data_IF_649205215510
#
_entry.id   IF_649205215510
#
_cell.length_a   1.000
_cell.length_b   1.000
_cell.length_c   1.000
_cell.angle_alpha   90.00
_cell.angle_beta   90.00
_cell.angle_gamma   90.00
#
_symmetry.space_group_name_H-M   'P 1'
#
loop_
_entity.id
_entity.type
_entity.pdbx_description
1 polymer ?
#
# COMPACT_ATOMS: atom_id res chain seq x y z
N UNK A 1 3.90 33.95 11.52
CA UNK A 1 2.27 34.11 11.47
C UNK A 1 1.48 32.71 10.47
N UNK A 2 0.51 32.21 10.87
CA UNK A 2 -0.14 30.88 9.98
C UNK A 2 -1.30 31.42 10.05
N UNK A 3 -2.02 31.05 8.91
CA UNK A 3 -3.65 31.50 8.75
C UNK A 3 -4.82 29.91 8.25
N UNK A 4 -5.88 29.42 9.48
CA UNK A 4 -5.66 28.23 9.06
C UNK A 4 -7.23 28.43 8.65
N UNK A 5 -7.54 28.18 6.97
CA UNK A 5 -8.66 28.62 5.93
C UNK A 5 -9.67 27.69 6.44
N UNK A 6 -10.84 27.83 6.27
CA UNK A 6 -11.95 26.17 6.02
C UNK A 6 -11.60 26.65 4.41
N UNK A 7 -12.00 24.68 4.09
CA UNK A 7 -11.68 24.60 2.96
C UNK A 7 -13.00 24.95 2.10
N UNK A 8 -14.06 24.82 2.55
CA UNK A 8 -15.50 25.16 1.94
C UNK A 8 -15.40 26.73 1.36
N UNK A 9 -14.54 27.69 2.04
CA UNK A 9 -14.93 28.86 1.57
C UNK A 9 -13.68 29.19 0.41
N UNK A 10 -12.46 28.15 0.90
CA UNK A 10 -11.17 28.42 -0.22
C UNK A 10 -12.01 27.81 -1.60
N UNK A 11 -12.28 27.19 -1.59
CA UNK A 11 -13.23 26.11 -2.17
C UNK A 11 -14.57 27.23 -3.13
N UNK A 12 -15.11 27.38 -2.65
CA UNK A 12 -16.38 28.39 -3.17
C UNK A 12 -15.46 29.99 -3.56
N UNK A 13 -14.65 30.74 -2.87
CA UNK A 13 -13.78 31.68 -3.71
C UNK A 13 -13.00 31.27 -5.04
N UNK A 14 -12.48 29.80 -5.07
CA UNK A 14 -11.55 29.13 -5.93
C UNK A 14 -12.37 28.95 -7.41
N UNK A 15 -13.90 28.10 -7.16
CA UNK A 15 -14.95 28.21 -8.17
C UNK A 15 -15.29 29.52 -8.59
N UNK A 16 -15.57 30.44 -7.73
CA UNK A 16 -16.07 31.76 -8.26
C UNK A 16 -15.31 32.41 -9.06
N UNK A 17 -13.59 32.32 -9.05
CA UNK A 17 -12.76 33.10 -9.76
C UNK A 17 -12.56 32.20 -11.17
N UNK A 18 -12.67 30.65 -11.01
CA UNK A 18 -12.17 29.41 -11.86
C UNK A 18 -13.54 29.52 -13.05
N UNK A 19 -13.96 30.25 -13.15
CA UNK A 19 -15.47 30.54 -13.97
C UNK A 19 -15.03 31.70 -15.08
N UNK A 20 -14.81 31.46 -16.30
CA UNK A 20 -15.40 32.55 -17.12
C UNK A 20 -16.59 33.23 -17.28
N UNK A 21 -17.03 34.25 -17.44
CA UNK A 21 -17.86 34.75 -17.56
C UNK A 21 -18.97 34.06 -19.24
N UNK A 22 -20.35 33.62 -18.90
CA UNK A 22 -21.09 33.79 -20.31
C UNK A 22 -20.89 34.78 -21.43
N UNK A 23 -20.35 35.90 -21.25
CA UNK A 23 -19.91 36.65 -22.31
C UNK A 23 -19.00 37.01 -23.23
N UNK A 24 -17.99 35.56 -22.73
CA UNK A 24 -16.95 35.78 -22.82
C UNK A 24 -16.50 35.42 -24.53
N UNK A 25 -16.16 36.25 -25.36
CA UNK A 25 -15.94 36.25 -26.85
C UNK A 25 -14.76 34.96 -27.06
N UNK A 26 -16.01 33.85 -27.30
CA UNK A 26 -15.13 32.22 -27.58
C UNK A 26 -15.14 32.12 -28.98
N UNK A 27 -15.22 33.43 -29.77
CA UNK A 27 -15.20 33.26 -31.84
C UNK A 27 -14.33 32.74 -32.31
N UNK A 28 -13.21 32.96 -31.50
CA UNK A 28 -11.58 32.76 -32.03
C UNK A 28 -10.66 31.56 -31.41
N UNK A 29 -11.34 30.86 -30.69
CA UNK A 29 -10.99 29.37 -29.58
C UNK A 29 -11.37 28.65 -30.37
N UNK A 30 -10.42 27.45 -30.88
CA UNK A 30 -10.85 25.86 -31.13
C UNK A 30 -10.71 25.14 -29.61
N UNK A 31 -11.53 25.15 -29.27
CA UNK A 31 -11.70 24.15 -27.61
C UNK A 31 -13.44 24.79 -27.46
N UNK A 32 -12.92 24.35 -25.66
CA UNK A 32 -13.63 24.51 -24.68
C UNK A 32 -13.34 25.63 -24.43
N UNK A 33 -15.07 26.64 -24.80
CA UNK A 33 -15.20 28.10 -24.12
C UNK A 33 -16.83 28.06 -24.02
N UNK A 34 -17.26 28.68 -22.97
CA UNK A 34 -16.21 29.56 -21.78
C UNK A 34 -15.56 28.18 -20.94
N UNK A 35 -14.41 28.07 -20.38
CA UNK A 35 -13.85 27.51 -19.20
C UNK A 35 -14.47 27.66 -17.72
N UNK A 36 -15.53 27.00 -17.75
CA UNK A 36 -15.41 26.61 -15.92
C UNK A 36 -15.31 25.08 -15.29
N UNK A 37 -14.63 25.46 -14.21
CA UNK A 37 -13.98 24.14 -13.18
C UNK A 37 -15.19 23.55 -12.90
N UNK A 38 -16.48 24.00 -12.96
CA UNK A 38 -17.66 23.98 -12.35
C UNK A 38 -18.24 22.50 -13.93
N UNK A 39 -17.94 22.82 -15.06
CA UNK A 39 -18.46 21.36 -16.37
C UNK A 39 -18.13 20.34 -15.94
N UNK A 40 -18.68 19.64 -16.44
CA UNK A 40 -17.82 18.09 -16.80
C UNK A 40 -16.78 17.70 -17.82
N UNK A 41 -16.59 18.45 -18.53
CA UNK A 41 -15.43 18.37 -19.23
C UNK A 41 -14.04 18.50 -19.05
N UNK A 42 -14.10 19.62 -18.15
CA UNK A 42 -12.42 19.80 -17.29
C UNK A 42 -12.79 19.36 -15.80
N UNK A 43 -11.57 19.23 -15.58
CA UNK A 43 -11.17 18.86 -14.11
C UNK A 43 -9.75 19.76 -13.76
N UNK A 44 -9.73 20.81 -12.52
CA UNK A 44 -9.64 21.72 -12.43
C UNK A 44 -8.81 21.56 -10.56
N UNK A 45 -7.63 21.47 -10.67
CA UNK A 45 -6.78 21.07 -9.67
C UNK A 45 -6.23 22.35 -9.34
N UNK A 46 -6.14 22.61 -7.77
CA UNK A 46 -4.59 23.16 -6.94
C UNK A 46 -3.84 22.26 -6.26
N UNK A 47 -2.52 22.06 -6.51
CA UNK A 47 -1.91 21.62 -5.76
C UNK A 47 -0.69 22.02 -5.07
N UNK A 48 0.14 21.97 -4.25
CA UNK A 48 1.21 22.32 -3.63
C UNK A 48 2.34 21.83 -4.00
N UNK A 49 3.53 22.48 -4.00
CA UNK A 49 5.31 21.88 -4.20
C UNK A 49 5.40 20.46 -4.29
N UNK A 50 4.79 19.91 -3.63
CA UNK A 50 5.10 18.03 -3.26
C UNK A 50 3.93 17.46 -3.89
N UNK A 51 2.78 18.63 -4.63
CA UNK A 51 1.63 17.27 -5.67
C UNK A 51 1.01 16.82 -5.17
N UNK A 52 0.72 17.49 -3.64
CA UNK A 52 -0.52 17.08 -2.86
C UNK A 52 -1.66 17.74 -3.66
N UNK A 53 -3.12 17.45 -3.65
CA UNK A 53 -3.83 17.87 -4.08
C UNK A 53 -4.64 18.80 -2.76
N UNK A 54 -5.09 20.62 -3.02
CA UNK A 54 -5.48 20.68 -1.93
C UNK A 54 -6.79 21.38 -2.20
N UNK A 55 -7.25 21.31 -3.57
CA UNK A 55 -8.33 21.67 -4.12
C UNK A 55 -8.82 20.83 -5.51
N UNK A 56 -10.09 20.42 -5.57
CA UNK A 56 -10.91 19.01 -6.43
C UNK A 56 -11.96 19.46 -6.46
N UNK A 57 -12.63 19.04 -7.34
CA UNK A 57 -13.75 18.90 -7.37
C UNK A 57 -14.69 18.14 -6.96
N UNK A 58 -13.98 16.52 -6.92
CA UNK A 58 -13.73 15.90 -5.81
C UNK A 58 -13.10 15.64 -4.61
N UNK A 59 -14.22 15.76 -3.43
CA UNK A 59 -13.73 16.11 -1.79
C UNK A 59 -13.07 15.04 -1.37
N UNK A 60 -12.77 13.85 -2.41
CA UNK A 60 -11.98 12.28 -2.21
C UNK A 60 -10.32 12.39 -2.15
N UNK A 61 -10.07 13.44 -3.30
CA UNK A 61 -9.42 13.48 -3.89
C UNK A 61 -8.17 14.61 -3.23
N UNK A 62 -8.95 15.78 -2.07
CA UNK A 62 -7.81 16.76 -1.48
C UNK A 62 -7.37 16.00 -0.26
N UNK A 63 -5.88 16.18 -0.03
CA UNK A 63 -5.21 15.39 0.76
C UNK A 63 -4.63 14.19 -0.06
N UNK A 64 -4.82 14.09 -1.07
CA UNK A 64 -4.00 12.65 -1.72
C UNK A 64 -3.04 13.00 -2.80
N UNK A 65 -2.31 12.48 -2.77
CA UNK A 65 -0.98 12.08 -4.30
C UNK A 65 -1.72 12.53 -5.37
N UNK A 66 -1.48 13.74 -6.13
CA UNK A 66 -2.24 13.72 -7.94
C UNK A 66 -1.52 12.89 -8.21
N UNK A 67 0.16 11.93 -7.96
CA UNK A 67 0.24 10.88 -9.08
C UNK A 67 -0.88 9.42 -9.25
N UNK A 68 -1.79 9.71 -7.87
CA UNK A 68 -2.25 8.20 -7.25
C UNK A 68 -4.40 8.99 -8.06
N UNK A 69 -4.15 10.52 -8.15
CA UNK A 69 -5.31 10.52 -8.68
C UNK A 69 -5.06 10.21 -10.02
N UNK A 70 -4.38 10.87 -10.89
CA UNK A 70 -3.56 10.93 -11.96
C UNK A 70 -2.37 10.71 -12.70
N UNK A 71 -2.16 9.43 -12.83
CA UNK A 71 -0.58 9.05 -13.13
C UNK A 71 -0.26 9.41 -14.60
N UNK A 72 -1.00 9.62 -15.59
CA UNK A 72 -1.06 10.08 -16.54
C UNK A 72 0.03 11.65 -16.76
N UNK A 73 -1.03 12.13 -15.69
CA UNK A 73 -0.33 14.04 -16.05
C UNK A 73 0.83 14.20 -15.08
N UNK A 74 0.88 13.32 -14.12
CA UNK A 74 1.94 13.29 -13.03
C UNK A 74 3.29 12.73 -13.78
N UNK A 75 3.18 11.89 -14.72
CA UNK A 75 4.15 11.19 -15.25
C UNK A 75 5.10 12.31 -16.07
N UNK A 76 4.14 12.68 -17.23
CA UNK A 76 4.35 13.84 -18.33
C UNK A 76 5.02 15.20 -17.17
N UNK A 77 4.37 15.40 -16.12
CA UNK A 77 4.85 16.75 -15.40
C UNK A 77 6.37 16.18 -15.05
N UNK A 78 6.69 14.91 -14.49
CA UNK A 78 8.11 14.70 -14.21
C UNK A 78 8.90 14.34 -15.69
N UNK A 79 8.39 14.02 -16.29
CA UNK A 79 9.09 14.36 -17.93
C UNK A 79 9.87 15.30 -18.50
N UNK A 80 8.46 16.22 -18.04
CA UNK A 80 9.29 17.91 -18.94
C UNK A 80 9.64 18.65 -17.60
N UNK A 81 10.11 18.04 -16.79
CA UNK A 81 10.80 18.50 -15.36
C UNK A 81 10.59 19.80 -14.78
N UNK A 82 9.13 19.42 -14.46
CA UNK A 82 8.73 19.86 -13.66
C UNK A 82 7.99 20.20 -12.19
N UNK A 83 8.42 18.62 -11.90
CA UNK A 83 8.20 17.89 -11.28
C UNK A 83 9.57 16.64 -11.11
N UNK A 84 10.48 17.08 -9.73
CA UNK A 84 11.40 15.76 -9.39
C UNK A 84 11.17 14.71 -8.77
N UNK A 85 11.38 13.40 -9.28
CA UNK A 85 11.74 12.14 -8.06
C UNK A 85 12.71 12.65 -7.12
N UNK A 86 12.25 12.79 -5.72
CA UNK A 86 13.74 12.52 -4.64
C UNK A 86 13.44 10.82 -3.85
N UNK A 87 14.24 10.50 -4.15
CA UNK A 87 14.44 9.42 -2.26
C UNK A 87 14.42 9.68 -1.32
N UNK A 88 13.53 9.19 -0.45
CA UNK A 88 13.61 9.14 0.89
C UNK A 88 13.89 8.12 1.73
N UNK A 89 14.88 8.11 2.65
CA UNK A 89 15.19 6.32 3.81
C UNK A 89 14.64 7.53 4.94
N UNK A 90 13.79 5.79 5.19
CA UNK A 90 13.81 6.24 6.60
C UNK A 90 14.33 4.61 6.88
N UNK A 91 15.36 5.08 8.21
CA UNK A 91 16.45 4.02 8.91
C UNK A 91 15.33 3.55 10.45
N UNK A 92 14.69 3.90 10.68
CA UNK A 92 13.70 3.95 12.04
C UNK A 92 12.66 3.22 11.66
N UNK A 93 11.83 2.95 10.60
CA UNK A 93 10.68 2.40 10.39
C UNK A 93 10.61 0.93 10.97
N UNK A 94 9.16 0.11 10.71
CA UNK A 94 8.94 -0.79 11.48
C UNK A 94 8.13 -1.67 10.35
N UNK A 95 8.67 -2.56 9.96
CA UNK A 95 8.42 -3.13 8.83
C UNK A 95 7.61 -4.44 9.48
N UNK A 96 6.43 -5.38 8.63
CA UNK A 96 6.09 -6.53 9.00
C UNK A 96 7.06 -7.37 8.72
N UNK A 97 6.88 -8.29 9.02
CA UNK A 97 7.76 -9.51 8.92
C UNK A 97 6.88 -10.53 8.21
N UNK A 98 7.13 -10.92 7.29
CA UNK A 98 6.47 -12.27 6.88
C UNK A 98 7.18 -13.96 7.41
N UNK A 99 6.62 -13.97 8.58
CA UNK A 99 7.37 -14.83 9.07
C UNK A 99 6.64 -16.11 8.17
N UNK A 100 8.11 -16.75 6.97
CA UNK A 100 7.30 -18.05 6.58
C UNK A 100 7.83 -18.93 7.53
N UNK A 101 6.57 -19.89 8.27
CA UNK A 101 6.87 -20.45 9.41
C UNK A 101 8.00 -21.32 8.88
N UNK A 102 9.04 -21.78 8.85
CA UNK A 102 9.69 -22.54 8.97
C UNK A 102 9.70 -23.07 10.59
N UNK A 103 8.75 -24.07 11.07
CA UNK A 103 8.05 -24.56 12.17
C UNK A 103 8.59 -25.51 12.29
N UNK A 104 9.51 -25.26 13.36
CA UNK A 104 10.64 -25.86 14.40
C UNK A 104 9.93 -26.86 15.00
N UNK A 105 8.85 -26.37 15.45
CA UNK A 105 7.50 -27.42 16.19
C UNK A 105 8.01 -29.15 15.17
N UNK A 106 8.28 -29.88 15.95
CA UNK A 106 8.03 -31.30 16.22
C UNK A 106 6.47 -31.74 15.36
N UNK A 107 6.39 -32.08 14.57
CA UNK A 107 5.01 -32.98 13.92
C UNK A 107 4.65 -33.93 15.26
N UNK A 108 3.71 -33.54 15.84
CA UNK A 108 2.94 -34.11 16.70
C UNK A 108 3.10 -35.54 16.58
N UNK A 109 3.41 -36.53 17.50
CA UNK A 109 3.56 -38.05 16.76
C UNK A 109 2.08 -38.37 16.85
N UNK A 110 1.64 -38.85 15.97
CA UNK A 110 0.25 -39.46 15.22
C UNK A 110 -0.16 -40.35 16.67
N UNK A 111 -1.27 -39.91 16.64
CA UNK A 111 -2.15 -40.92 17.92
C UNK A 111 -2.10 -42.62 17.15
N UNK A 112 -1.67 -42.38 16.45
CA UNK A 112 -1.37 -44.27 15.77
C UNK A 112 -0.31 -44.96 15.68
N UNK A 113 0.99 -43.84 15.76
CA UNK A 113 2.36 -43.91 17.16
C UNK A 113 2.20 -44.77 18.13
N UNK A 114 1.46 -44.06 19.37
CA UNK A 114 1.32 -44.44 20.33
C UNK A 114 0.44 -45.98 20.33
N UNK A 115 -0.44 -45.77 19.52
CA UNK A 115 -1.43 -46.96 19.17
C UNK A 115 -0.49 -48.31 18.31
N UNK A 116 0.50 -47.94 17.89
CA UNK A 116 1.45 -48.71 17.00
C UNK A 116 2.60 -49.43 18.13
N UNK A 117 2.91 -48.28 18.79
CA UNK A 117 3.59 -48.33 20.32
C UNK A 117 3.40 -49.82 20.69
N UNK A 118 1.80 -49.58 21.33
CA UNK A 118 1.45 -50.31 22.29
C UNK A 118 0.99 -51.71 21.32
N UNK A 119 0.76 -51.85 19.92
CA UNK A 119 0.45 -52.88 19.98
C UNK A 119 1.63 -53.75 19.20
N UNK A 120 3.20 -52.86 19.13
CA UNK A 120 4.24 -53.61 19.46
C UNK A 120 4.74 -54.10 20.39
N UNK A 121 4.48 -53.11 21.49
CA UNK A 121 4.65 -54.07 23.15
C UNK A 121 3.64 -55.20 23.26
N UNK A 122 2.69 -55.13 23.18
CA UNK A 122 1.97 -56.09 22.98
C UNK A 122 2.00 -57.41 22.66
N UNK A 123 2.46 -56.88 20.95
CA UNK A 123 3.15 -58.40 20.56
C UNK A 123 4.47 -59.25 20.61
N UNK A 124 5.03 -58.15 21.36
CA UNK A 124 6.43 -58.56 21.75
C UNK A 124 6.06 -59.30 23.13
N UNK A 125 5.61 -58.84 24.17
CA UNK A 125 5.24 -60.07 25.67
C UNK A 125 4.58 -60.63 25.11
N UNK A 126 3.85 -61.11 23.62
CA UNK A 126 3.05 -62.14 23.28
C UNK A 126 4.15 -63.04 22.66
N UNK A 127 4.81 -62.72 22.44
CA UNK A 127 6.17 -63.59 21.55
C UNK A 127 6.99 -64.01 22.64
N UNK A 128 7.36 -63.66 23.82
CA UNK A 128 7.76 -63.59 24.63
C UNK A 128 6.72 -64.47 25.71
N UNK A 129 5.84 -64.97 25.78
CA UNK A 129 5.06 -65.28 26.66
C UNK A 129 4.71 -66.70 25.53
N UNK A 130 4.67 -66.81 24.69
CA UNK A 130 4.81 -67.90 23.46
C UNK A 130 6.31 -68.78 24.05
N UNK A 131 7.21 -67.74 23.86
CA UNK A 131 8.63 -68.61 23.98
C UNK A 131 9.09 -69.31 25.19
N UNK A 132 8.54 -68.66 26.59
CA UNK A 132 8.49 -68.85 27.54
C UNK A 132 6.84 -70.35 27.97
N UNK A 133 6.37 -70.25 27.44
CA UNK A 133 4.91 -71.37 27.33
C UNK A 133 5.72 -72.73 26.53
N UNK A 134 6.63 -72.41 26.03
CA UNK A 134 7.33 -74.00 25.33
C UNK A 134 8.26 -74.05 26.46
N UNK A 135 8.82 -74.07 27.71
CA UNK A 135 9.95 -74.79 28.25
C UNK A 135 9.48 -74.24 29.83
N UNK A 136 8.52 -75.36 30.38
CA UNK A 136 8.23 -74.90 32.03
C UNK A 136 8.99 -73.94 32.84
N UNK A 137 7.97 -72.70 33.24
CA UNK A 137 8.85 -71.35 34.15
C UNK A 137 7.64 -70.91 35.27
N UNK A 138 7.33 -71.79 35.81
CA UNK A 138 6.37 -71.99 37.20
C UNK A 138 7.12 -70.68 38.03
N UNK A 139 6.63 -70.00 38.73
CA UNK A 139 7.50 -68.85 39.44
C UNK A 139 8.16 -67.83 38.77
N UNK A 140 7.82 -66.07 39.29
CA UNK A 140 8.24 -65.51 40.24
C UNK A 140 7.23 -63.78 39.69
N UNK A 141 6.78 -63.32 41.02
CA UNK A 141 5.61 -62.58 41.00
C UNK A 141 6.88 -61.32 41.25
N UNK A 142 6.77 -59.80 40.84
CA UNK A 142 7.08 -58.88 41.09
C UNK A 142 5.90 -57.90 40.61
N UNK A 143 5.60 -56.69 41.51
CA UNK A 143 4.79 -55.62 40.80
C UNK A 143 5.88 -54.40 40.62
N UNK A 144 4.91 -53.13 40.97
CA UNK A 144 5.68 -51.99 40.68
C UNK A 144 5.19 -51.80 39.26
N UNK A 145 5.14 -49.78 38.97
CA UNK A 145 4.34 -49.01 39.32
C UNK A 145 4.07 -47.84 38.68
N UNK A 146 2.95 -47.67 38.57
CA UNK A 146 2.36 -46.47 37.41
C UNK A 146 2.79 -45.12 38.19
N UNK A 147 3.27 -44.15 36.92
CA UNK A 147 4.00 -42.31 37.67
C UNK A 147 3.12 -42.18 36.55
N UNK A 148 2.61 -40.95 37.16
CA UNK A 148 2.04 -39.54 36.18
C UNK A 148 2.54 -38.36 36.67
N UNK A 149 2.84 -37.75 36.05
CA UNK A 149 2.73 -36.01 36.68
C UNK A 149 2.06 -35.22 35.58
N UNK A 150 0.98 -34.84 35.45
CA UNK A 150 0.50 -33.66 35.20
C UNK A 150 1.36 -32.26 35.57
N UNK A 151 1.62 -31.79 34.55
CA UNK A 151 1.92 -30.18 34.65
C UNK A 151 1.24 -29.57 32.92
N UNK A 152 -0.36 -28.93 33.50
CA UNK A 152 -0.87 -28.26 32.64
C UNK A 152 -0.19 -26.53 32.46
N UNK A 153 0.77 -26.34 31.35
CA UNK A 153 1.68 -25.45 31.21
C UNK A 153 0.22 -24.63 30.36
N UNK A 154 -0.52 -23.64 30.80
CA UNK A 154 -1.47 -22.72 29.82
C UNK A 154 0.00 -21.42 29.28
N UNK A 155 -0.38 -21.90 27.86
CA UNK A 155 0.76 -21.34 27.34
C UNK A 155 -0.32 -20.22 26.61
N UNK A 156 -0.63 -18.87 26.85
CA UNK A 156 -1.32 -17.69 26.71
C UNK A 156 -1.17 -17.56 24.70
N UNK A 157 -2.53 -18.31 24.25
CA UNK A 157 -2.23 -17.63 22.64
C UNK A 157 -2.02 -16.44 22.30
N UNK A 158 -1.13 -15.71 22.37
CA UNK A 158 -1.17 -14.37 21.77
C UNK A 158 -1.63 -14.68 19.96
N UNK A 159 -2.48 -14.00 19.89
CA UNK A 159 -3.04 -13.54 19.00
C UNK A 159 -2.24 -13.08 17.70
N UNK A 160 -2.01 -13.51 16.58
CA UNK A 160 -1.38 -13.50 15.12
C UNK A 160 -1.41 -12.07 15.00
N UNK A 161 -0.73 -10.81 15.71
CA UNK A 161 -0.73 -9.60 15.62
C UNK A 161 0.15 -9.81 14.51
N UNK A 162 0.65 -9.24 13.50
CA UNK A 162 1.73 -8.83 12.38
C UNK A 162 2.55 -8.31 13.36
N UNK A 163 3.71 -9.33 13.19
CA UNK A 163 5.52 -8.70 14.20
C UNK A 163 5.76 -7.85 13.22
N UNK A 164 6.16 -6.83 14.05
CA UNK A 164 7.11 -5.46 13.27
C UNK A 164 7.97 -6.10 14.10
N UNK A 165 9.40 -5.48 12.80
CA UNK A 165 10.96 -5.75 13.06
C UNK A 165 11.57 -4.26 12.77
N UNK A 166 12.20 -3.31 12.88
CA UNK A 166 13.04 -2.69 12.56
C UNK A 166 13.54 -2.64 11.34
N UNK A 167 13.29 -1.91 10.52
CA UNK A 167 14.03 -2.01 8.95
C UNK A 167 14.37 -0.90 8.14
N UNK A 168 14.98 -0.70 7.35
CA UNK A 168 15.45 0.37 6.39
C UNK A 168 14.09 0.22 5.55
N UNK A 169 13.35 2.07 4.90
CA UNK A 169 12.50 1.60 4.35
C UNK A 169 12.57 3.10 3.63
N UNK A 170 12.66 2.62 1.90
CA UNK A 170 13.10 3.91 1.38
C UNK A 170 11.11 4.32 0.38
N UNK A 171 11.07 5.83 0.03
CA UNK A 171 9.71 5.94 -0.34
C UNK A 171 9.73 7.84 -1.13
N UNK A 172 9.09 7.41 -2.26
CA UNK A 172 9.78 8.34 -3.37
C UNK A 172 8.84 9.46 -2.77
N UNK A 173 9.80 10.72 -2.93
CA UNK A 173 8.90 12.22 -2.96
C UNK A 173 8.69 12.78 -4.21
N UNK A 174 7.84 13.45 -3.94
CA UNK A 174 8.12 14.57 -5.50
C UNK A 174 8.17 16.26 -5.21
N UNK A 175 8.99 17.14 -6.00
CA UNK A 175 9.16 18.15 -5.45
C UNK A 175 8.85 19.27 -6.82
N UNK A 176 8.45 20.08 -6.91
CA UNK A 176 8.71 21.14 -7.30
C UNK A 176 9.43 22.00 -8.07
N UNK A 177 9.94 22.11 -9.10
CA UNK A 177 11.00 22.80 -9.77
C UNK A 177 10.75 23.65 -10.35
N UNK A 178 10.98 25.32 -9.69
CA UNK A 178 10.70 26.26 -10.28
C UNK A 178 11.34 26.92 -11.72
N UNK A 179 11.97 25.83 -12.56
CA UNK A 179 12.43 26.10 -13.91
C UNK A 179 11.52 26.47 -14.64
N UNK A 180 10.73 25.98 -14.23
CA UNK A 180 9.64 25.74 -15.43
C UNK A 180 8.33 26.48 -14.77
N UNK A 181 7.92 27.69 -15.23
CA UNK A 181 6.48 28.66 -14.39
C UNK A 181 5.44 27.37 -14.72
N UNK A 182 5.35 27.19 -16.38
CA UNK A 182 4.03 26.92 -16.89
C UNK A 182 4.40 25.75 -18.23
N UNK A 183 3.59 25.14 -17.97
CA UNK A 183 3.60 23.95 -19.35
C UNK A 183 2.38 23.27 -19.37
N UNK A 184 1.98 23.25 -20.84
CA UNK A 184 1.15 22.56 -21.11
C UNK A 184 1.08 21.32 -21.95
N UNK A 185 0.38 20.27 -22.45
CA UNK A 185 0.66 19.07 -23.17
C UNK A 185 -0.38 18.65 -23.59
N UNK A 186 -0.63 17.48 -24.50
CA UNK A 186 -1.35 16.74 -24.98
C UNK A 186 -0.68 15.21 -24.00
N UNK A 187 -1.41 14.56 -23.81
CA UNK A 187 -0.68 12.76 -23.48
C UNK A 187 -1.59 12.12 -24.71
N UNK A 188 -1.03 11.36 -25.25
CA UNK A 188 -1.76 10.36 -26.16
C UNK A 188 -2.06 8.97 -25.21
N UNK A 189 -3.39 8.79 -24.98
CA UNK A 189 -3.40 7.72 -24.50
C UNK A 189 -4.14 6.04 -24.97
N UNK A 190 -3.58 6.02 -26.55
CA UNK A 190 -3.68 5.17 -27.61
C UNK A 190 -5.08 5.70 -28.44
N UNK A 191 -6.49 5.42 -28.39
CA UNK A 191 -7.86 5.74 -28.68
C UNK A 191 -7.75 7.39 -28.48
N UNK A 192 -7.88 7.68 -27.44
CA UNK A 192 -7.84 9.01 -27.21
C UNK A 192 -6.76 10.19 -26.38
N UNK A 193 -6.77 11.41 -26.75
CA UNK A 193 -5.83 12.41 -26.21
C UNK A 193 -6.59 13.26 -25.01
N UNK A 194 -5.68 13.34 -23.82
CA UNK A 194 -5.60 14.44 -23.13
C UNK A 194 -5.12 15.31 -22.89
N UNK A 195 -5.68 16.21 -22.91
CA UNK A 195 -4.95 17.89 -22.65
C UNK A 195 -4.78 18.73 -21.33
N UNK A 196 -3.20 18.82 -21.30
CA UNK A 196 -4.00 19.53 -19.70
C UNK A 196 -2.71 20.94 -19.79
N UNK A 197 -2.84 21.82 -18.79
CA UNK A 197 -2.13 22.67 -18.70
C UNK A 197 -2.35 22.99 -17.00
N UNK A 198 -0.96 23.38 -16.62
CA UNK A 198 -0.25 23.62 -15.30
C UNK A 198 0.60 24.82 -15.54
N UNK A 199 -0.17 26.14 -13.89
CA UNK A 199 0.27 27.45 -14.28
C UNK A 199 0.89 27.43 -12.69
N UNK A 200 2.34 28.42 -12.16
CA UNK A 200 2.59 28.46 -11.17
C UNK A 200 1.45 29.32 -10.61
N UNK A 201 0.56 29.64 -9.50
CA UNK A 201 -0.14 30.72 -8.50
C UNK A 201 1.10 31.86 -8.35
N UNK A 202 0.84 33.38 -8.76
CA UNK A 202 1.50 34.07 -8.11
C UNK A 202 1.56 34.16 -6.70
N UNK A 203 3.15 34.65 -6.25
CA UNK A 203 3.14 35.01 -4.79
C UNK A 203 3.15 33.50 -3.90
N UNK A 204 2.96 32.47 -4.20
CA UNK A 204 2.63 31.35 -3.83
C UNK A 204 3.40 30.30 -4.24
N UNK A 205 3.23 29.09 -3.42
CA UNK A 205 4.27 27.72 -3.55
C UNK A 205 2.85 26.55 -4.10
N UNK A 206 1.49 27.19 -4.71
CA UNK A 206 0.78 26.79 -5.28
C UNK A 206 0.72 26.63 -6.76
N UNK A 207 0.04 25.12 -7.46
CA UNK A 207 -0.09 25.21 -8.95
C UNK A 207 -1.40 25.53 -9.27
N UNK A 208 -2.16 25.51 -10.23
CA UNK A 208 -2.77 25.38 -10.53
C UNK A 208 -3.22 25.00 -11.91
N UNK A 209 -3.92 23.54 -12.18
CA UNK A 209 -3.54 21.99 -13.06
C UNK A 209 -5.41 22.25 -13.46
N UNK A 210 -5.30 22.22 -14.55
CA UNK A 210 -6.60 22.07 -15.43
C UNK A 210 -6.10 21.09 -16.87
N UNK A 211 -7.28 19.74 -16.40
CA UNK A 211 -6.73 18.73 -17.19
C UNK A 211 -8.77 18.30 -17.70
N UNK A 212 -8.34 18.03 -19.03
CA UNK A 212 -9.61 17.31 -19.89
C UNK A 212 -9.75 16.13 -19.26
N UNK A 213 -11.53 16.10 -19.00
CA UNK A 213 -12.16 14.70 -18.38
C UNK A 213 -12.64 13.70 -19.46
N UNK A 214 -12.42 13.50 -20.55
CA UNK A 214 -12.43 13.21 -21.31
C UNK A 214 -12.37 12.18 -21.57
N UNK A 215 -11.14 11.52 -21.51
CA UNK A 215 -9.95 10.02 -22.10
C UNK A 215 -9.71 9.80 -20.35
N UNK A 216 -9.73 8.89 -19.80
CA UNK A 216 -9.51 7.79 -18.97
C UNK A 216 -7.84 7.26 -19.69
N UNK A 217 -6.56 7.59 -18.72
CA UNK A 217 -5.16 6.90 -19.44
C UNK A 217 -4.42 5.82 -18.27
N UNK A 218 -5.35 5.69 -17.14
CA UNK A 218 -4.98 4.54 -16.30
C UNK A 218 -4.12 3.14 -16.82
N UNK A 219 -5.14 3.14 -18.05
CA UNK A 219 -4.41 1.59 -18.62
C UNK A 219 -3.02 1.48 -19.02
N UNK A 220 -2.65 2.64 -19.57
CA UNK A 220 -1.27 2.93 -20.47
C UNK A 220 -0.60 3.41 -19.37
N UNK A 221 -0.49 4.58 -18.59
CA UNK A 221 0.04 5.27 -16.93
C UNK A 221 -0.56 4.25 -15.69
N UNK A 222 0.56 3.78 -15.15
CA UNK A 222 0.31 3.44 -13.61
C UNK A 222 0.01 4.74 -12.95
N UNK A 223 -0.73 4.20 -11.74
CA UNK A 223 -1.12 5.18 -10.65
C UNK A 223 0.22 5.02 -10.07
N UNK A 224 1.23 6.51 -9.61
CA UNK A 224 2.47 6.71 -9.02
C UNK A 224 2.64 7.15 -7.44
N UNK A 225 2.26 5.74 -6.56
CA UNK A 225 2.13 6.10 -5.02
C UNK A 225 3.22 6.30 -4.30
N UNK A 226 3.27 6.83 -3.19
CA UNK A 226 4.02 7.15 -2.29
C UNK A 226 4.91 6.17 -1.24
N UNK A 227 4.17 5.00 -1.50
CA UNK A 227 4.14 4.04 -0.09
C UNK A 227 5.27 3.57 -0.04
N UNK A 228 5.70 3.12 1.29
CA UNK A 228 6.99 2.92 1.72
C UNK A 228 7.80 1.33 1.39
N UNK A 229 8.80 1.14 1.05
CA UNK A 229 9.02 -0.02 0.60
C UNK A 229 10.44 -0.60 1.36
N UNK A 230 10.38 -1.60 2.33
CA UNK A 230 11.94 -1.63 2.72
C UNK A 230 13.14 -2.20 1.36
N UNK A 231 14.22 -1.66 2.32
CA UNK A 231 14.90 -1.63 1.33
C UNK A 231 15.94 -2.86 1.62
N UNK A 232 16.11 -3.73 0.45
CA UNK A 232 16.87 -4.77 1.03
C UNK A 232 18.31 -4.76 0.30
N UNK A 233 19.16 -4.72 1.44
CA UNK A 233 20.87 -5.11 0.76
C UNK A 233 21.28 -6.35 0.55
N UNK A 234 21.84 -6.33 -0.80
CA UNK A 234 22.31 -7.40 -1.64
C UNK A 234 23.94 -7.54 -0.93
N UNK A 235 24.11 -8.36 0.61
CA UNK A 235 25.49 -8.44 0.39
C UNK A 235 26.44 -10.05 -0.13
#
# INVERSE_FOLDING_TARGET
>A
IGVQMTLGLMESRFWAIAAQPNDTDCSSVEGICPLRCDSIDIDCYVIDNNGFVLISKQRNDAGRFFGEVDGSVMTTLIRMGMFKRVSLFDYQAMCKINLHSVSSARPLLSPFYGLASTLKWFLSNFLLFLLEFNICGLWHTEHFAEAKPAVSGSSAHKKKGDILQPCDTEYPSFVYEPSVKETNSIIKCGRCQKMFVVQQIPDSNLLMLVVQADCDCSRQYSRINMEPKEVKYIL
#
